data_IF_634069223332
#
_entry.id   IF_634069223332
#
_cell.length_a   1.000
_cell.length_b   1.000
_cell.length_c   1.000
_cell.angle_alpha   90.00
_cell.angle_beta   90.00
_cell.angle_gamma   90.00
#
_symmetry.space_group_name_H-M   'P 1'
#
loop_
_entity.id
_entity.type
_entity.pdbx_description
1 polymer ?
#
# COMPACT_ATOMS: atom_id res chain seq x y z
N UNK A 1 3.19 1.25 45.74
CA UNK A 1 3.97 0.11 46.50
C UNK A 1 5.08 0.58 45.47
N UNK A 2 6.39 0.99 46.38
CA UNK A 2 7.36 1.93 45.85
C UNK A 2 8.20 1.10 44.79
N UNK A 3 8.25 1.44 43.92
CA UNK A 3 9.16 0.37 42.35
C UNK A 3 10.78 -0.15 43.07
N UNK A 4 10.86 -1.16 44.01
CA UNK A 4 12.23 -1.00 44.63
C UNK A 4 12.68 -1.74 43.43
N UNK A 5 14.32 -1.73 43.48
CA UNK A 5 15.23 -1.92 42.34
C UNK A 5 15.28 -2.88 41.68
N UNK A 6 15.39 -3.14 41.02
CA UNK A 6 15.34 -4.80 40.02
C UNK A 6 17.11 -5.62 39.33
N UNK A 7 17.82 -4.55 40.05
CA UNK A 7 19.30 -5.11 40.09
C UNK A 7 19.63 -4.43 38.81
N UNK A 8 21.13 -4.35 38.40
CA UNK A 8 22.53 -4.18 37.46
C UNK A 8 21.87 -4.86 36.12
N UNK A 9 22.65 -4.26 35.42
CA UNK A 9 23.14 -5.04 34.09
C UNK A 9 23.71 -3.88 33.41
N UNK A 10 24.90 -4.39 33.69
CA UNK A 10 26.30 -4.27 32.98
C UNK A 10 26.80 -2.26 33.02
N UNK A 11 27.02 -2.31 34.24
CA UNK A 11 27.08 -1.23 34.79
C UNK A 11 26.05 0.03 34.77
N UNK A 12 24.46 -0.30 34.68
CA UNK A 12 23.65 0.83 34.75
C UNK A 12 22.95 0.30 35.55
N UNK A 13 22.20 1.86 36.41
CA UNK A 13 21.01 1.23 37.20
C UNK A 13 19.80 1.61 36.56
N UNK A 14 19.20 0.61 35.70
CA UNK A 14 17.40 0.76 35.43
C UNK A 14 16.95 0.84 35.78
N UNK A 15 16.10 2.08 36.27
CA UNK A 15 14.44 1.85 37.22
C UNK A 15 13.55 1.48 36.21
N UNK A 16 12.95 0.72 36.02
CA UNK A 16 11.75 0.00 35.68
C UNK A 16 10.85 -0.20 36.54
N UNK A 17 9.47 0.52 35.68
CA UNK A 17 8.40 0.42 36.66
C UNK A 17 7.51 -0.41 35.86
N UNK A 18 7.68 -1.84 36.61
CA UNK A 18 6.58 -2.92 36.03
C UNK A 18 6.62 -3.29 37.28
N UNK A 19 5.25 -4.13 37.70
CA UNK A 19 4.54 -5.43 38.67
C UNK A 19 5.61 -6.45 38.43
N UNK A 20 6.61 -6.75 39.51
CA UNK A 20 6.90 -7.74 39.69
C UNK A 20 6.77 -8.75 40.68
N UNK A 21 5.93 -9.37 41.04
CA UNK A 21 5.09 -9.60 42.41
C UNK A 21 6.13 -11.16 42.63
N UNK A 22 6.66 -11.74 42.11
CA UNK A 22 7.51 -12.85 41.70
C UNK A 22 8.86 -12.25 42.29
N UNK A 23 9.23 -11.29 42.30
CA UNK A 23 10.91 -10.62 43.04
C UNK A 23 11.70 -11.52 41.93
N UNK A 24 11.52 -11.56 40.59
CA UNK A 24 12.88 -12.12 39.45
C UNK A 24 13.49 -11.19 39.10
N UNK A 25 14.48 -11.72 39.25
CA UNK A 25 15.89 -10.69 38.88
C UNK A 25 15.59 -10.73 37.11
N UNK A 26 16.36 -9.43 36.81
CA UNK A 26 16.35 -9.35 35.27
C UNK A 26 16.30 -10.50 34.10
N UNK A 27 17.76 -11.22 34.61
CA UNK A 27 18.21 -12.63 34.66
C UNK A 27 17.28 -13.96 34.15
N UNK A 28 16.11 -13.85 35.06
CA UNK A 28 15.46 -14.72 35.52
C UNK A 28 14.13 -14.27 34.85
N UNK A 29 13.53 -13.01 34.55
CA UNK A 29 12.35 -12.87 33.88
C UNK A 29 12.92 -13.02 32.08
N UNK A 30 13.89 -13.05 31.99
CA UNK A 30 14.27 -13.30 30.19
C UNK A 30 14.86 -14.69 29.83
N UNK A 31 15.22 -15.74 30.62
CA UNK A 31 15.42 -17.04 30.57
C UNK A 31 14.79 -17.93 29.76
N UNK A 32 13.43 -17.54 29.94
CA UNK A 32 12.40 -18.49 29.72
C UNK A 32 11.84 -18.06 28.80
N UNK A 33 12.20 -17.14 28.30
CA UNK A 33 11.38 -16.31 26.69
C UNK A 33 11.66 -16.65 25.42
N UNK A 34 13.18 -16.79 25.48
CA UNK A 34 13.65 -16.68 24.18
C UNK A 34 13.75 -18.19 23.38
N UNK A 35 13.24 -17.77 21.66
CA UNK A 35 13.32 -18.62 21.31
C UNK A 35 14.15 -19.44 20.61
N UNK A 36 15.04 -20.10 20.96
CA UNK A 36 16.07 -21.19 20.22
C UNK A 36 15.88 -21.42 19.10
N UNK A 37 16.71 -20.68 17.68
CA UNK A 37 16.46 -21.23 16.32
C UNK A 37 17.87 -21.51 15.92
N UNK A 38 18.15 -22.56 15.87
CA UNK A 38 19.43 -23.16 15.03
C UNK A 38 19.27 -22.60 13.60
N UNK A 39 19.52 -21.49 12.97
CA UNK A 39 19.79 -21.02 11.67
C UNK A 39 20.81 -22.03 10.85
N UNK A 40 20.83 -23.10 10.33
CA UNK A 40 21.75 -23.94 9.54
C UNK A 40 22.33 -23.03 8.03
N UNK A 41 23.16 -22.33 8.46
CA UNK A 41 23.85 -21.60 7.09
C UNK A 41 25.15 -22.08 6.39
N UNK A 42 25.40 -23.25 6.46
CA UNK A 42 26.11 -24.09 5.84
C UNK A 42 27.62 -24.05 6.54
N UNK A 43 28.33 -23.43 5.78
CA UNK A 43 29.44 -23.87 6.34
C UNK A 43 30.16 -22.88 7.26
N UNK A 44 29.66 -22.05 8.20
CA UNK A 44 30.31 -21.18 8.92
C UNK A 44 29.92 -21.49 10.47
N UNK A 45 29.17 -22.86 11.02
CA UNK A 45 28.66 -23.48 11.74
C UNK A 45 26.99 -22.62 12.36
N UNK A 46 26.48 -23.76 13.08
CA UNK A 46 25.30 -23.16 13.49
C UNK A 46 25.12 -21.87 14.30
N UNK A 47 24.70 -20.50 13.77
CA UNK A 47 24.64 -19.71 14.77
C UNK A 47 23.54 -19.43 15.40
N UNK A 48 23.34 -19.64 16.70
CA UNK A 48 22.30 -19.51 17.68
C UNK A 48 21.31 -18.04 17.45
N UNK A 49 20.90 -17.77 17.08
CA UNK A 49 19.59 -16.50 16.97
C UNK A 49 18.49 -17.29 18.29
N UNK A 50 18.52 -16.04 19.38
CA UNK A 50 17.39 -16.35 20.16
C UNK A 50 16.55 -15.38 20.13
N UNK A 51 14.94 -15.69 19.80
CA UNK A 51 14.40 -14.34 19.70
C UNK A 51 13.44 -14.11 21.13
N UNK A 52 13.47 -12.86 21.29
CA UNK A 52 12.52 -12.68 22.78
C UNK A 52 11.63 -11.98 22.06
N UNK A 53 10.62 -12.39 22.27
CA UNK A 53 9.40 -11.61 22.48
C UNK A 53 8.78 -11.25 23.75
N UNK A 54 8.29 -10.07 24.44
CA UNK A 54 8.06 -9.38 25.36
C UNK A 54 6.73 -8.79 25.05
N UNK A 55 5.98 -8.66 26.37
CA UNK A 55 4.74 -8.18 26.52
C UNK A 55 4.61 -7.52 28.16
N UNK A 56 4.81 -6.09 27.98
CA UNK A 56 4.12 -5.07 29.21
C UNK A 56 3.02 -5.30 29.47
N UNK A 57 2.35 -5.91 30.89
CA UNK A 57 1.08 -5.67 31.01
C UNK A 57 1.00 -4.25 31.72
N UNK A 58 0.01 -3.58 31.46
CA UNK A 58 0.20 -2.35 31.89
C UNK A 58 -1.51 -1.96 32.55
N UNK A 59 -1.34 -1.74 34.03
CA UNK A 59 -2.57 -1.59 34.63
C UNK A 59 -2.56 -0.12 35.35
N UNK A 60 -4.12 0.59 35.21
CA UNK A 60 -4.58 1.93 35.54
C UNK A 60 -5.49 1.81 36.18
N UNK A 61 -6.51 2.27 37.28
CA UNK A 61 -7.55 3.00 37.09
C UNK A 61 -8.28 3.26 35.99
N UNK A 62 -9.75 2.50 35.99
CA UNK A 62 -10.32 2.99 34.63
C UNK A 62 -10.77 3.97 34.83
N UNK A 63 -11.02 5.28 35.64
CA UNK A 63 -10.91 6.61 36.02
C UNK A 63 -10.03 7.46 35.41
N UNK A 64 -8.89 6.95 35.10
CA UNK A 64 -7.90 7.57 34.41
C UNK A 64 -7.72 6.83 32.97
N UNK A 65 -8.77 5.70 32.65
CA UNK A 65 -8.11 5.34 31.32
C UNK A 65 -7.84 6.30 30.25
N UNK A 66 -8.49 6.92 29.48
CA UNK A 66 -8.36 7.66 28.51
C UNK A 66 -7.08 8.74 28.38
N UNK A 67 -6.95 9.07 30.01
CA UNK A 67 -5.81 10.11 30.28
C UNK A 67 -4.22 9.07 29.76
N UNK A 68 -4.72 7.82 30.47
CA UNK A 68 -3.14 6.86 29.93
C UNK A 68 -2.91 6.42 28.73
N UNK A 69 -4.31 5.91 28.11
CA UNK A 69 -4.26 5.73 26.64
C UNK A 69 -3.92 6.83 25.88
N UNK A 70 -4.07 8.29 26.20
CA UNK A 70 -3.75 8.86 25.24
C UNK A 70 -2.20 9.49 25.90
N UNK A 71 -1.74 9.38 26.66
CA UNK A 71 0.02 9.83 26.99
C UNK A 71 0.93 8.68 26.56
N UNK A 72 0.36 6.81 26.96
CA UNK A 72 1.57 6.32 26.42
C UNK A 72 1.69 5.25 25.06
N UNK A 73 0.19 5.38 24.80
CA UNK A 73 0.11 4.25 23.21
C UNK A 73 -0.02 5.66 22.33
N UNK A 74 0.16 4.52 20.89
CA UNK A 74 0.60 5.62 19.37
C UNK A 74 -0.90 5.75 19.70
N UNK A 75 -1.02 6.67 18.64
CA UNK A 75 -2.59 7.01 18.62
C UNK A 75 -3.56 6.24 17.58
N UNK A 76 -2.83 5.27 16.68
CA UNK A 76 -3.60 4.37 16.66
C UNK A 76 -4.13 3.66 17.22
N UNK A 77 -3.76 3.27 18.10
CA UNK A 77 -3.96 1.56 19.29
C UNK A 77 -5.14 2.73 19.98
N UNK A 78 -4.74 4.07 20.41
CA UNK A 78 -5.24 4.80 21.27
C UNK A 78 -7.05 4.87 20.75
N UNK A 79 -6.87 5.13 19.57
CA UNK A 79 -8.57 5.52 18.94
C UNK A 79 -8.95 4.23 18.87
N UNK A 80 -8.32 2.82 18.67
CA UNK A 80 -8.96 1.64 18.47
C UNK A 80 -9.53 1.11 19.93
N UNK A 81 -8.88 1.32 21.18
CA UNK A 81 -9.13 1.52 22.28
C UNK A 81 -10.14 2.18 22.60
N UNK A 82 -10.47 3.39 22.37
CA UNK A 82 -11.27 4.01 22.78
C UNK A 82 -12.85 3.88 21.60
N UNK A 83 -12.53 2.88 20.37
CA UNK A 83 -13.35 2.39 19.68
C UNK A 83 -13.97 1.18 20.37
N UNK A 84 -13.08 0.52 21.49
CA UNK A 84 -13.72 -0.74 21.91
C UNK A 84 -14.61 -0.89 22.78
N UNK A 85 -14.32 1.02 23.63
CA UNK A 85 -14.88 1.43 24.48
C UNK A 85 -16.59 2.11 24.25
N UNK A 86 -17.07 1.95 22.87
CA UNK A 86 -18.13 2.12 22.70
C UNK A 86 -19.60 1.91 23.92
N UNK A 87 -20.34 2.93 23.94
CA UNK A 87 -20.38 4.27 23.22
C UNK A 87 -19.50 5.44 23.71
N UNK A 88 -19.15 6.12 23.05
CA UNK A 88 -18.46 7.54 23.05
C UNK A 88 -18.87 8.87 22.65
N UNK A 89 -19.44 9.23 23.73
CA UNK A 89 -20.45 10.51 23.34
C UNK A 89 -19.20 11.45 22.61
N UNK A 90 -19.58 13.20 22.10
CA UNK A 90 -18.95 13.87 21.43
C UNK A 90 -18.17 14.48 22.37
N UNK A 91 -18.40 15.01 23.16
CA UNK A 91 -17.69 15.71 24.18
C UNK A 91 -15.60 15.09 24.67
N UNK A 92 -16.35 13.62 24.74
CA UNK A 92 -15.27 13.28 24.69
C UNK A 92 -14.17 12.84 23.94
N UNK A 93 -14.53 12.97 22.87
CA UNK A 93 -14.12 12.90 21.63
C UNK A 93 -13.32 14.18 20.98
N UNK A 94 -14.08 15.10 21.23
CA UNK A 94 -13.53 16.42 21.08
C UNK A 94 -12.34 16.73 22.15
N UNK A 95 -12.27 15.58 23.40
CA UNK A 95 -10.98 16.55 24.42
C UNK A 95 -10.26 15.11 23.97
N UNK A 96 -10.08 14.14 23.57
CA UNK A 96 -9.40 12.96 22.76
C UNK A 96 -8.62 13.81 21.98
N UNK A 97 -9.47 14.38 20.95
CA UNK A 97 -8.63 14.66 20.19
C UNK A 97 -7.60 16.08 19.89
N UNK A 98 -8.12 16.95 21.10
CA UNK A 98 -7.45 18.03 21.84
C UNK A 98 -6.42 17.16 22.18
N UNK A 99 -6.31 16.40 22.92
CA UNK A 99 -5.00 16.31 23.84
C UNK A 99 -4.27 15.43 23.12
N UNK A 100 -4.60 14.26 22.15
CA UNK A 100 -3.80 13.59 21.06
C UNK A 100 -2.94 14.54 20.10
N UNK A 101 -4.07 15.27 19.57
CA UNK A 101 -3.08 16.40 18.94
C UNK A 101 -2.04 17.12 19.61
N UNK A 102 -2.17 17.47 20.87
CA UNK A 102 -1.29 18.59 21.40
C UNK A 102 0.33 17.40 21.72
N UNK A 103 0.10 16.31 21.62
CA UNK A 103 0.73 15.20 22.04
C UNK A 103 1.95 15.34 20.53
N UNK A 104 0.90 15.67 19.66
CA UNK A 104 1.46 14.96 18.16
C UNK A 104 1.62 16.06 17.08
N UNK A 105 1.21 17.17 18.00
CA UNK A 105 1.63 18.47 16.73
C UNK A 105 0.31 18.27 15.72
N UNK A 106 -0.58 17.79 15.87
CA UNK A 106 -1.94 18.00 14.90
C UNK A 106 -2.32 18.99 14.69
N UNK A 107 -2.90 19.18 13.63
CA UNK A 107 -3.67 20.43 13.09
C UNK A 107 -3.37 21.74 12.92
N UNK A 108 -4.21 23.07 12.93
CA UNK A 108 -3.71 24.18 12.37
C UNK A 108 -3.13 25.30 13.05
N UNK A 109 -2.71 25.08 14.55
CA UNK A 109 -1.52 25.58 15.46
C UNK A 109 -0.37 25.56 14.62
N UNK A 110 0.44 24.98 14.13
CA UNK A 110 1.80 23.81 14.17
C UNK A 110 2.40 23.54 12.63
N UNK A 111 2.68 25.22 12.45
CA UNK A 111 3.80 25.22 11.45
C UNK A 111 2.86 24.14 9.86
N UNK A 112 3.51 24.82 8.76
CA UNK A 112 3.33 24.21 7.47
C UNK A 112 3.71 22.59 7.17
N UNK A 113 4.25 21.97 8.04
CA UNK A 113 4.06 20.59 7.86
C UNK A 113 3.42 20.10 8.79
N UNK A 114 2.13 20.35 9.32
CA UNK A 114 1.04 19.40 10.42
C UNK A 114 1.06 18.51 9.65
N UNK A 115 2.01 17.32 10.73
CA UNK A 115 1.43 15.90 10.82
C UNK A 115 -0.67 15.97 10.83
N UNK A 116 -0.84 15.29 10.03
CA UNK A 116 -2.33 14.84 9.68
C UNK A 116 -2.72 13.33 10.44
N UNK A 117 -3.66 13.02 10.82
CA UNK A 117 -3.88 11.54 11.42
C UNK A 117 -3.10 10.32 10.15
N UNK A 118 -3.18 9.10 10.65
CA UNK A 118 -2.65 8.12 9.80
C UNK A 118 -4.09 7.73 9.18
N UNK A 119 -4.23 6.74 8.55
CA UNK A 119 -5.18 6.86 7.27
C UNK A 119 -5.64 5.22 8.52
N UNK A 120 -5.34 4.84 9.38
CA UNK A 120 -5.24 3.94 10.09
C UNK A 120 -6.06 4.28 11.14
N UNK A 121 -5.52 5.39 11.65
CA UNK A 121 -6.53 6.35 12.56
C UNK A 121 -7.83 7.35 12.22
N UNK A 122 -7.77 7.77 10.98
CA UNK A 122 -9.14 8.49 10.30
C UNK A 122 -10.24 6.93 10.36
N UNK A 123 -9.68 6.33 10.06
CA UNK A 123 -11.09 5.03 9.57
C UNK A 123 -11.53 4.45 10.76
N UNK A 124 -10.60 4.81 11.91
CA UNK A 124 -11.59 4.02 12.99
C UNK A 124 -12.19 5.22 14.08
N UNK A 125 -11.68 6.53 13.57
CA UNK A 125 -12.06 7.73 14.34
C UNK A 125 -13.46 8.09 13.83
N UNK A 126 -13.23 7.66 12.26
CA UNK A 126 -15.09 7.38 11.21
C UNK A 126 -15.85 6.85 12.23
N UNK A 127 -15.54 5.98 12.63
CA UNK A 127 -16.46 4.48 12.89
C UNK A 127 -17.43 5.38 14.89
N UNK A 128 -16.26 6.20 15.33
CA UNK A 128 -16.63 7.07 16.67
C UNK A 128 -17.53 7.90 16.23
N UNK A 129 -17.25 8.86 15.05
CA UNK A 129 -18.26 10.15 14.53
C UNK A 129 -19.58 9.68 14.70
N UNK A 130 -19.50 8.56 13.52
CA UNK A 130 -21.02 7.93 13.16
C UNK A 130 -21.62 7.76 14.74
N UNK A 131 -21.16 7.11 15.35
CA UNK A 131 -21.35 6.54 16.61
C UNK A 131 -22.25 7.83 17.66
N UNK A 132 -21.22 8.79 17.80
CA UNK A 132 -21.57 9.87 18.01
C UNK A 132 -22.39 11.18 17.48
N UNK A 133 -22.80 10.93 16.19
CA UNK A 133 -23.73 11.81 15.61
C UNK A 133 -23.68 13.11 15.88
N UNK A 134 -22.62 13.62 15.96
CA UNK A 134 -22.39 15.40 15.99
C UNK A 134 -22.03 16.05 14.84
N UNK A 135 -22.53 16.39 14.06
CA UNK A 135 -22.58 16.96 12.77
C UNK A 135 -20.57 17.89 12.35
N UNK A 136 -20.88 19.15 13.72
CA UNK A 136 -19.61 20.18 14.60
C UNK A 136 -18.43 19.12 14.28
N UNK A 137 -18.72 18.37 15.23
CA UNK A 137 -17.53 17.24 15.33
C UNK A 137 -16.86 16.52 14.39
N UNK A 138 -17.90 15.91 13.61
CA UNK A 138 -17.35 16.06 12.27
C UNK A 138 -16.52 16.99 10.89
N UNK A 139 -17.38 17.82 11.42
CA UNK A 139 -16.60 18.96 10.21
C UNK A 139 -15.06 19.15 10.80
N UNK A 140 -15.06 19.09 12.29
CA UNK A 140 -14.26 19.32 12.81
C UNK A 140 -12.83 18.65 12.33
N UNK A 141 -13.23 17.05 12.29
CA UNK A 141 -11.96 16.54 12.20
C UNK A 141 -11.89 16.34 11.07
N UNK A 142 -12.78 16.54 9.57
CA UNK A 142 -12.58 16.51 8.46
C UNK A 142 -11.57 17.41 8.40
N UNK A 143 -12.08 18.81 8.50
CA UNK A 143 -11.15 20.05 7.84
C UNK A 143 -9.68 19.78 8.96
N UNK A 144 -9.62 19.56 9.78
CA UNK A 144 -8.46 20.03 10.70
C UNK A 144 -7.33 18.67 10.90
N UNK A 145 -8.25 17.69 11.04
CA UNK A 145 -7.38 16.80 11.32
C UNK A 145 -7.23 15.28 10.61
N UNK A 146 -8.12 15.42 9.51
CA UNK A 146 -7.99 13.90 9.14
C UNK A 146 -7.02 14.18 7.49
N UNK A 147 -6.24 13.71 7.50
CA UNK A 147 -5.59 13.79 5.71
C UNK A 147 -6.20 13.52 4.86
N UNK A 148 -6.25 14.16 3.93
CA UNK A 148 -6.02 13.78 2.06
C UNK A 148 -5.82 12.25 2.14
N UNK A 149 -6.96 11.77 1.33
CA UNK A 149 -6.36 10.01 1.37
C UNK A 149 -6.26 9.58 -0.12
N UNK A 150 -6.39 10.39 -1.03
CA UNK A 150 -5.99 10.03 -2.41
C UNK A 150 -4.56 9.71 -2.63
N UNK A 151 -4.21 8.66 -3.22
CA UNK A 151 -3.24 7.96 -3.52
C UNK A 151 -2.33 7.30 -2.11
N UNK A 152 -2.71 7.95 -0.66
CA UNK A 152 -2.40 7.43 0.66
C UNK A 152 -2.12 6.02 0.39
N UNK A 153 -1.13 5.25 1.54
CA UNK A 153 -1.13 3.96 1.68
C UNK A 153 -2.04 3.48 2.45
N UNK A 154 -2.87 1.84 2.00
CA UNK A 154 -3.79 1.98 3.23
C UNK A 154 -5.25 2.46 2.70
N UNK A 155 -5.34 3.25 2.24
CA UNK A 155 -6.88 4.23 2.08
C UNK A 155 -7.80 3.54 1.59
N UNK A 156 -7.33 2.47 1.06
CA UNK A 156 -8.86 1.65 0.39
C UNK A 156 -9.49 0.92 2.14
N UNK A 157 -8.59 0.65 2.60
CA UNK A 157 -9.21 0.24 4.60
C UNK A 157 -10.13 1.36 5.04
N UNK A 158 -9.99 2.26 4.53
CA UNK A 158 -10.99 3.32 5.37
C UNK A 158 -12.52 3.80 4.30
N UNK A 159 -12.54 3.21 2.95
CA UNK A 159 -13.49 3.03 2.01
C UNK A 159 -15.12 2.76 3.04
N UNK A 160 -14.88 1.91 3.69
CA UNK A 160 -16.26 1.20 4.57
C UNK A 160 -16.52 2.23 5.34
N UNK A 161 -15.76 2.89 6.43
CA UNK A 161 -16.01 3.97 7.04
C UNK A 161 -16.54 4.91 6.74
N UNK A 162 -15.78 5.90 5.41
CA UNK A 162 -15.98 6.83 5.00
C UNK A 162 -17.71 6.77 4.29
N UNK A 163 -17.93 5.52 3.68
CA UNK A 163 -19.32 5.38 3.15
C UNK A 163 -20.07 5.32 4.17
N UNK A 164 -19.96 4.92 5.16
CA UNK A 164 -20.76 4.90 6.74
C UNK A 164 -20.76 6.58 7.13
N UNK A 165 -20.12 7.29 7.29
CA UNK A 165 -20.15 9.09 7.38
C UNK A 165 -20.76 9.33 6.10
N UNK A 166 -21.19 9.23 4.87
CA UNK A 166 -21.74 10.01 4.18
C UNK A 166 -23.12 9.42 3.94
N UNK A 167 -23.20 7.95 4.67
CA UNK A 167 -24.80 7.78 4.97
C UNK A 167 -25.46 8.15 6.25
N UNK A 168 -24.44 8.09 7.36
CA UNK A 168 -25.09 8.68 8.22
C UNK A 168 -25.41 10.45 8.64
N UNK A 169 -24.54 11.13 7.78
CA UNK A 169 -24.97 12.91 7.95
C UNK A 169 -25.26 13.17 6.48
N UNK A 170 -26.44 14.26 6.75
CA UNK A 170 -26.89 15.10 5.62
C UNK A 170 -25.85 15.79 4.19
N UNK A 171 -25.89 15.18 3.33
CA UNK A 171 -25.02 15.32 2.78
C UNK A 171 -24.29 16.99 2.33
N UNK A 172 -25.42 18.19 2.30
CA UNK A 172 -25.34 19.34 2.03
C UNK A 172 -24.23 19.89 3.17
N UNK A 173 -24.57 19.10 4.37
CA UNK A 173 -23.96 19.47 5.72
C UNK A 173 -22.26 19.45 5.76
N UNK A 174 -22.17 18.09 5.20
CA UNK A 174 -20.60 17.54 5.08
C UNK A 174 -19.94 17.44 4.34
N UNK A 175 -20.33 17.59 2.63
CA UNK A 175 -20.35 16.96 1.60
C UNK A 175 -18.98 17.68 1.04
N UNK A 176 -18.86 19.12 1.15
CA UNK A 176 -17.15 19.58 0.76
C UNK A 176 -16.14 19.03 1.48
N UNK A 177 -16.20 19.11 2.74
CA UNK A 177 -15.13 18.89 3.72
C UNK A 177 -15.05 17.06 3.14
N UNK A 178 -15.81 16.41 3.40
CA UNK A 178 -15.84 15.04 2.60
C UNK A 178 -15.08 14.96 1.37
N UNK A 179 -15.51 15.71 0.30
CA UNK A 179 -14.57 15.81 -1.06
C UNK A 179 -13.43 16.20 -0.97
N UNK A 180 -13.14 17.39 -0.08
CA UNK A 180 -11.71 17.61 0.01
C UNK A 180 -10.83 16.81 0.75
N UNK A 181 -10.97 15.67 1.91
CA UNK A 181 -10.51 14.52 2.20
C UNK A 181 -10.09 13.64 1.12
N UNK A 182 -11.25 13.78 -0.23
CA UNK A 182 -10.85 12.35 -1.02
C UNK A 182 -10.12 12.92 -2.13
N UNK A 183 -9.44 14.28 -1.83
CA UNK A 183 -8.96 14.67 -2.83
C UNK A 183 -7.41 13.88 -2.53
N UNK A 184 -6.19 14.61 -3.38
CA UNK A 184 -5.05 13.88 -4.01
C UNK A 184 -4.17 14.44 -2.18
N UNK A 185 -3.68 13.48 -1.22
CA UNK A 185 -2.60 13.46 -0.50
C UNK A 185 -1.49 14.02 -0.77
N UNK A 186 -0.45 14.87 0.02
CA UNK A 186 0.93 14.95 -0.12
C UNK A 186 1.83 14.03 -0.47
N UNK A 187 2.41 13.55 -1.54
CA UNK A 187 2.94 12.50 -1.68
C UNK A 187 4.13 12.60 -1.56
N UNK A 188 5.44 12.11 -0.93
CA UNK A 188 6.85 11.47 -1.17
C UNK A 188 6.95 10.50 -2.60
N UNK A 189 7.27 10.51 -3.38
CA UNK A 189 7.49 9.32 -4.47
C UNK A 189 7.66 8.01 -3.93
N UNK A 190 6.50 6.98 -4.09
CA UNK A 190 7.07 5.57 -3.03
C UNK A 190 6.06 4.50 -4.06
N UNK A 191 6.28 3.43 -3.92
CA UNK A 191 5.89 2.12 -4.58
C UNK A 191 4.50 1.92 -3.82
N UNK A 192 4.39 2.22 -2.58
CA UNK A 192 3.04 1.43 -2.17
C UNK A 192 2.00 2.72 -1.96
N UNK A 193 1.53 2.99 -2.91
CA UNK A 193 0.14 3.80 -3.15
C UNK A 193 -1.14 2.69 -2.94
N UNK A 194 -1.92 3.29 -2.07
CA UNK A 194 -3.22 3.04 -2.46
C UNK A 194 -4.39 3.43 -3.60
N UNK A 195 -5.47 3.36 -3.16
CA UNK A 195 -6.09 3.97 -4.28
C UNK A 195 -6.21 4.92 -4.87
N UNK A 196 -5.77 5.17 -6.13
CA UNK A 196 -5.84 6.30 -6.53
C UNK A 196 -7.27 7.60 -6.21
N UNK A 197 -6.91 8.88 -5.96
CA UNK A 197 -7.99 9.84 -6.22
C UNK A 197 -9.06 9.46 -6.65
N UNK A 198 -9.45 9.18 -8.01
CA UNK A 198 -10.35 8.56 -8.82
C UNK A 198 -11.07 7.45 -8.91
N UNK A 199 -10.46 6.61 -8.31
CA UNK A 199 -10.58 5.20 -7.81
C UNK A 199 -11.56 4.80 -6.52
N UNK A 200 -10.43 6.10 -5.58
CA UNK A 200 -11.27 5.81 -4.07
C UNK A 200 -12.43 7.01 -4.32
N UNK A 201 -13.14 7.89 -4.81
CA UNK A 201 -14.07 8.36 -5.54
C UNK A 201 -15.29 7.32 -5.70
N UNK A 202 -14.64 6.75 -6.82
CA UNK A 202 -16.26 5.61 -7.69
C UNK A 202 -15.91 4.63 -6.56
N UNK A 203 -14.95 3.46 -5.22
CA UNK A 203 -15.40 3.75 -4.32
C UNK A 203 -16.59 3.67 -3.50
N UNK A 204 -16.47 4.94 -3.22
CA UNK A 204 -17.26 5.51 -2.24
C UNK A 204 -18.59 5.63 -2.85
N UNK A 205 -18.86 6.23 -4.23
CA UNK A 205 -20.08 6.35 -4.91
C UNK A 205 -20.75 5.36 -4.90
N UNK A 206 -20.32 4.24 -5.53
CA UNK A 206 -21.19 2.65 -5.86
C UNK A 206 -21.91 2.69 -4.49
N UNK A 207 -21.90 2.54 -3.16
CA UNK A 207 -22.04 2.39 -2.07
C UNK A 207 -22.49 3.46 -1.23
N UNK A 208 -22.45 4.53 -1.27
CA UNK A 208 -23.39 5.60 -0.92
C UNK A 208 -25.25 5.60 -1.34
N UNK A 209 -26.05 5.76 -0.52
CA UNK A 209 -27.17 6.06 -0.37
C UNK A 209 -27.90 7.28 -0.88
N UNK A 210 -27.34 8.62 -0.53
CA UNK A 210 -27.86 9.37 -1.21
C UNK A 210 -27.10 10.09 -2.54
N UNK A 211 -28.40 10.26 -3.33
CA UNK A 211 -28.35 10.57 -4.75
C UNK A 211 -27.33 11.52 -5.17
N UNK A 212 -27.55 12.99 -4.19
CA UNK A 212 -26.62 14.36 -4.30
C UNK A 212 -25.35 14.04 -3.84
N UNK A 213 -25.21 12.88 -3.16
CA UNK A 213 -23.40 12.83 -2.64
C UNK A 213 -23.14 12.00 -3.82
N UNK A 214 -23.26 10.72 -4.20
CA UNK A 214 -23.19 9.90 -5.52
C UNK A 214 -23.00 10.79 -6.46
N UNK A 215 -23.86 11.80 -7.11
CA UNK A 215 -23.22 12.63 -8.20
C UNK A 215 -22.49 13.43 -7.93
N UNK A 216 -22.31 14.02 -6.68
CA UNK A 216 -21.08 14.79 -5.80
C UNK A 216 -19.63 13.79 -6.26
N UNK A 217 -19.67 12.91 -6.20
CA UNK A 217 -18.80 12.00 -6.22
C UNK A 217 -18.48 12.03 -7.54
N UNK A 218 -18.83 10.96 -8.19
CA UNK A 218 -19.14 11.21 -9.75
C UNK A 218 -18.40 12.18 -10.17
N UNK A 219 -19.18 13.58 -10.13
CA UNK A 219 -18.41 14.84 -10.99
C UNK A 219 -17.07 14.98 -10.59
N UNK A 220 -16.42 14.81 -8.92
CA UNK A 220 -15.34 15.15 -8.85
C UNK A 220 -14.39 14.05 -9.63
N UNK A 221 -15.44 12.96 -9.52
CA UNK A 221 -14.38 11.46 -10.16
C UNK A 221 -13.98 12.10 -11.48
N UNK A 222 -15.43 12.88 -12.56
CA UNK A 222 -14.53 12.76 -14.05
C UNK A 222 -13.66 13.78 -14.15
N UNK A 223 -13.54 14.85 -13.01
CA UNK A 223 -12.62 16.19 -13.15
C UNK A 223 -11.62 15.33 -12.90
N UNK A 224 -10.81 14.14 -12.15
CA UNK A 224 -9.84 14.19 -12.28
C UNK A 224 -8.99 12.91 -13.26
N UNK A 225 -7.91 12.83 -13.12
CA UNK A 225 -6.62 11.98 -14.52
C UNK A 225 -7.73 10.71 -14.31
N UNK A 226 -7.78 9.77 -15.18
CA UNK A 226 -8.26 8.45 -15.25
C UNK A 226 -6.94 7.72 -14.51
N UNK A 227 -7.36 7.12 -13.05
CA UNK A 227 -6.17 5.92 -12.54
C UNK A 227 -6.94 4.88 -11.89
N UNK A 228 -7.33 3.83 -12.64
CA UNK A 228 -7.47 2.62 -12.42
C UNK A 228 -6.97 1.46 -12.14
N UNK A 229 -6.81 0.84 -11.21
CA UNK A 229 -5.47 -0.20 -11.28
C UNK A 229 -6.05 -1.51 -10.58
N UNK A 230 -7.17 -1.48 -10.17
CA UNK A 230 -8.20 -2.44 -9.86
C UNK A 230 -8.96 -2.91 -10.81
N UNK A 231 -9.51 -4.49 -11.15
CA UNK A 231 -10.75 -5.12 -11.69
C UNK A 231 -11.67 -4.78 -11.37
N UNK A 232 -11.85 -4.07 -9.65
CA UNK A 232 -13.35 -3.89 -9.05
C UNK A 232 -13.46 -2.34 -9.50
N UNK A 233 -12.54 -1.60 -9.47
CA UNK A 233 -12.10 -0.14 -10.00
C UNK A 233 -12.85 -0.10 -11.24
N UNK A 234 -12.39 -0.34 -11.92
CA UNK A 234 -12.86 -0.60 -13.37
C UNK A 234 -14.30 -1.37 -13.81
N UNK A 235 -14.78 -2.37 -12.90
CA UNK A 235 -15.98 -2.54 -12.79
C UNK A 235 -16.97 -1.60 -12.36
N UNK A 236 -16.82 -0.78 -11.16
CA UNK A 236 -17.35 0.36 -11.24
C UNK A 236 -17.72 0.90 -11.83
N UNK A 237 -16.43 1.75 -12.33
CA UNK A 237 -16.30 2.80 -13.37
C UNK A 237 -17.28 1.89 -14.52
N UNK A 238 -17.35 1.51 -15.22
CA UNK A 238 -18.05 0.52 -16.08
C UNK A 238 -19.46 0.59 -15.88
N UNK A 239 -20.24 0.26 -14.76
CA UNK A 239 -21.48 0.28 -14.28
C UNK A 239 -21.83 1.81 -13.75
N UNK A 240 -21.40 2.59 -13.22
CA UNK A 240 -21.29 3.88 -12.70
C UNK A 240 -21.27 5.16 -13.43
N UNK A 241 -20.16 5.08 -14.21
CA UNK A 241 -20.06 6.24 -15.52
C UNK A 241 -19.99 5.76 -16.96
N UNK A 242 -19.96 4.83 -17.42
CA UNK A 242 -20.03 4.08 -18.75
C UNK A 242 -21.00 3.91 -19.34
N UNK A 243 -21.74 2.76 -18.64
CA UNK A 243 -23.28 2.75 -18.90
C UNK A 243 -24.38 3.72 -18.68
N UNK A 244 -24.67 4.93 -17.67
CA UNK A 244 -25.30 5.59 -17.53
C UNK A 244 -24.97 6.77 -18.43
N UNK A 245 -23.86 7.10 -18.61
CA UNK A 245 -22.88 8.24 -19.69
C UNK A 245 -23.87 8.65 -20.87
N UNK A 246 -23.90 9.71 -21.42
CA UNK A 246 -24.51 9.64 -22.71
C UNK A 246 -23.01 10.58 -23.20
N UNK A 247 -23.29 10.57 -24.50
CA UNK A 247 -22.13 10.75 -25.83
C UNK A 247 -21.30 10.67 -25.90
N UNK A 248 -21.68 12.09 -24.81
CA UNK A 248 -20.35 12.85 -24.67
C UNK A 248 -19.47 12.20 -23.45
N UNK A 249 -20.24 12.00 -21.98
CA UNK A 249 -19.48 11.70 -21.36
C UNK A 249 -18.92 10.25 -21.98
N UNK A 250 -19.19 9.27 -22.53
CA UNK A 250 -18.58 8.15 -23.34
C UNK A 250 -17.05 8.65 -24.39
N UNK A 251 -17.62 9.78 -25.45
CA UNK A 251 -16.40 10.14 -25.96
C UNK A 251 -15.20 10.53 -24.69
N UNK A 252 -14.92 11.48 -23.86
CA UNK A 252 -14.28 11.90 -23.16
C UNK A 252 -13.66 10.49 -22.26
N UNK A 253 -14.64 9.60 -21.68
CA UNK A 253 -13.91 9.19 -21.04
C UNK A 253 -12.85 7.61 -22.08
N UNK A 254 -13.63 7.50 -23.20
CA UNK A 254 -12.84 6.73 -24.48
C UNK A 254 -11.52 7.51 -24.17
N UNK A 255 -11.19 8.51 -24.49
CA UNK A 255 -10.17 9.28 -25.00
C UNK A 255 -9.62 9.57 -23.68
N UNK A 256 -9.88 9.55 -22.67
CA UNK A 256 -8.83 9.15 -21.36
C UNK A 256 -8.33 8.08 -21.34
N UNK A 257 -9.64 6.95 -21.71
CA UNK A 257 -8.45 5.02 -21.52
C UNK A 257 -7.46 5.05 -22.77
N UNK A 258 -8.09 5.53 -23.61
CA UNK A 258 -6.71 5.42 -25.09
C UNK A 258 -5.38 6.15 -24.67
N UNK A 259 -5.38 7.04 -23.91
CA UNK A 259 -4.01 7.32 -23.06
C UNK A 259 -3.37 6.83 -21.58
N UNK A 260 -4.47 5.90 -21.56
CA UNK A 260 -3.44 4.69 -20.42
C UNK A 260 -2.72 3.58 -20.97
N UNK A 261 -0.99 3.52 -20.26
CA UNK A 261 -0.60 3.15 -20.85
C UNK A 261 -0.83 1.14 -21.07
N UNK A 262 -0.50 0.99 -22.15
CA UNK A 262 -0.97 -0.41 -22.38
C UNK A 262 -0.65 -1.24 -21.50
N UNK A 263 0.23 -1.65 -20.61
CA UNK A 263 0.56 -2.42 -19.33
C UNK A 263 -0.11 -1.88 -17.84
N UNK A 264 -0.96 -1.39 -18.42
CA UNK A 264 -2.13 -0.70 -17.50
C UNK A 264 -3.46 -1.22 -17.79
N UNK A 265 -3.87 -1.18 -19.27
CA UNK A 265 -5.15 -1.85 -19.76
C UNK A 265 -5.52 -2.85 -19.33
N UNK A 266 -4.75 -3.95 -18.67
CA UNK A 266 -5.47 -5.53 -18.19
C UNK A 266 -6.63 -5.01 -17.81
N UNK A 267 -7.05 -4.82 -16.84
CA UNK A 267 -7.90 -4.05 -15.77
C UNK A 267 -9.28 -4.26 -16.55
N UNK A 268 -8.81 -3.15 -17.64
CA UNK A 268 -9.97 -2.33 -18.73
C UNK A 268 -10.81 -3.78 -19.55
N UNK A 269 -9.43 -4.43 -20.08
CA UNK A 269 -9.88 -5.49 -21.24
C UNK A 269 -10.36 -6.30 -20.65
N UNK A 270 -9.96 -6.87 -19.54
CA UNK A 270 -10.88 -7.94 -18.21
C UNK A 270 -12.53 -7.75 -18.50
N UNK A 271 -12.68 -6.42 -17.93
CA UNK A 271 -13.96 -6.11 -17.35
C UNK A 271 -14.94 -5.57 -18.81
N UNK A 272 -14.33 -5.13 -19.78
CA UNK A 272 -14.76 -4.74 -20.86
C UNK A 272 -15.53 -6.16 -21.46
N UNK A 273 -14.51 -7.16 -22.09
CA UNK A 273 -14.52 -8.35 -22.08
C UNK A 273 -15.71 -9.50 -21.65
N UNK A 274 -15.76 -8.70 -19.98
CA UNK A 274 -17.08 -9.70 -19.67
C UNK A 274 -18.34 -8.82 -19.85
N UNK A 275 -18.63 -7.75 -19.96
CA UNK A 275 -19.92 -7.20 -19.83
C UNK A 275 -20.11 -6.73 -21.85
N UNK A 276 -19.60 -7.03 -22.42
CA UNK A 276 -19.95 -6.45 -23.88
C UNK A 276 -20.06 -7.58 -24.59
N UNK A 277 -21.46 -8.40 -25.10
CA UNK A 277 -21.73 -9.34 -25.62
C UNK A 277 -21.91 -9.15 -27.32
N UNK A 278 -21.16 -9.91 -28.23
CA UNK A 278 -21.15 -10.17 -29.30
C UNK A 278 -22.13 -9.77 -30.59
N UNK A 279 -23.07 -9.33 -29.64
CA UNK A 279 -24.24 -8.42 -30.37
C UNK A 279 -24.44 -7.37 -30.20
N UNK A 280 -23.37 -6.65 -29.37
CA UNK A 280 -23.64 -4.90 -28.85
C UNK A 280 -22.87 -4.73 -30.17
N UNK A 281 -23.71 -4.12 -30.97
CA UNK A 281 -23.31 -3.15 -32.48
C UNK A 281 -22.77 -1.39 -32.16
N UNK A 282 -22.33 -1.20 -30.78
CA UNK A 282 -22.22 -0.05 -30.88
C UNK A 282 -20.82 0.22 -31.05
N UNK A 283 -20.76 1.84 -30.38
CA UNK A 283 -19.23 2.56 -30.15
C UNK A 283 -18.63 1.81 -29.22
N UNK A 284 -19.19 1.10 -28.62
CA UNK A 284 -18.58 0.10 -27.34
C UNK A 284 -17.54 -0.69 -27.83
N UNK A 285 -18.47 -1.19 -28.42
CA UNK A 285 -17.30 -2.69 -29.16
C UNK A 285 -16.32 -2.08 -29.57
N UNK A 286 -16.32 -0.93 -30.58
CA UNK A 286 -15.11 -0.72 -31.39
C UNK A 286 -14.08 0.05 -30.42
N UNK A 287 -14.74 0.71 -29.58
CA UNK A 287 -13.59 1.21 -28.19
C UNK A 287 -12.66 -0.37 -27.40
N UNK A 288 -13.49 -1.47 -27.44
CA UNK A 288 -13.10 -2.21 -26.46
C UNK A 288 -12.09 -2.93 -27.82
N UNK A 289 -12.06 -2.94 -29.13
CA UNK A 289 -11.25 -3.54 -29.94
C UNK A 289 -10.11 -3.10 -29.84
N UNK A 290 -9.73 -1.53 -29.94
CA UNK A 290 -8.85 -0.70 -29.51
C UNK A 290 -8.12 -0.66 -28.56
N UNK A 291 -8.57 -1.20 -27.37
CA UNK A 291 -7.97 -1.35 -26.06
C UNK A 291 -7.92 -2.40 -26.19
N UNK A 292 -7.95 -3.62 -26.76
CA UNK A 292 -7.34 -4.86 -26.60
C UNK A 292 -6.28 -4.83 -27.63
N UNK A 293 -6.44 -4.53 -28.78
CA UNK A 293 -5.46 -4.41 -29.75
C UNK A 293 -4.03 -3.64 -29.06
N UNK A 294 -4.39 -2.60 -28.50
CA UNK A 294 -3.38 -1.81 -27.77
C UNK A 294 -2.44 -2.83 -26.65
N UNK A 295 -3.52 -3.61 -26.17
CA UNK A 295 -2.76 -4.60 -24.68
C UNK A 295 -1.93 -5.81 -25.32
N UNK A 296 -3.01 -6.13 -26.34
CA UNK A 296 -1.97 -7.41 -27.30
C UNK A 296 -0.84 -7.17 -27.71
N UNK A 297 -0.80 -6.07 -28.36
CA UNK A 297 1.14 -5.51 -29.22
C UNK A 297 1.83 -5.39 -27.78
N UNK A 298 1.45 -4.84 -26.51
CA UNK A 298 2.45 -4.49 -25.77
C UNK A 298 2.90 -5.86 -25.05
N UNK A 299 1.99 -6.76 -24.71
CA UNK A 299 1.83 -8.40 -24.47
C UNK A 299 2.69 -9.00 -25.05
N UNK A 300 2.50 -9.04 -25.81
CA UNK A 300 3.29 -9.67 -27.73
C UNK A 300 5.29 -9.06 -27.35
N UNK A 301 5.20 -7.96 -27.34
CA UNK A 301 6.59 -6.95 -26.85
C UNK A 301 7.26 -7.91 -25.62
N UNK A 302 6.56 -7.93 -24.44
CA UNK A 302 6.61 -8.34 -23.13
C UNK A 302 7.32 -9.80 -23.23
N UNK A 303 6.47 -10.57 -24.30
CA UNK A 303 6.51 -12.21 -24.07
C UNK A 303 8.11 -12.11 -25.40
N UNK A 304 7.70 -11.43 -26.53
CA UNK A 304 9.17 -11.42 -26.67
C UNK A 304 10.35 -11.27 -25.82
N UNK A 305 10.41 -10.15 -25.15
CA UNK A 305 11.07 -9.72 -24.27
C UNK A 305 11.72 -10.89 -22.97
N UNK A 306 11.01 -11.96 -22.72
CA UNK A 306 10.78 -12.34 -21.88
C UNK A 306 11.23 -13.80 -21.95
N UNK A 307 10.52 -14.21 -23.42
CA UNK A 307 11.35 -15.59 -24.41
C UNK A 307 12.96 -15.58 -24.51
N UNK A 308 13.53 -14.29 -24.10
CA UNK A 308 15.39 -14.57 -24.10
C UNK A 308 15.63 -15.17 -21.98
N UNK A 309 14.74 -15.09 -21.69
CA UNK A 309 14.86 -16.02 -20.47
C UNK A 309 14.89 -17.78 -20.35
N UNK A 310 15.95 -17.55 -20.24
CA UNK A 310 15.65 -19.27 -20.22
C UNK A 310 14.88 -20.17 -18.87
N UNK A 311 14.43 -21.11 -19.63
CA UNK A 311 12.99 -21.86 -18.81
C UNK A 311 13.91 -22.63 -17.97
N UNK A 312 14.81 -22.63 -17.89
CA UNK A 312 15.98 -23.28 -17.11
C UNK A 312 16.32 -22.56 -15.87
N UNK A 313 16.71 -22.08 -14.81
CA UNK A 313 16.94 -21.41 -14.26
C UNK A 313 18.91 -20.60 -14.07
N UNK A 314 18.54 -19.31 -14.45
CA UNK A 314 19.98 -19.02 -14.48
C UNK A 314 20.34 -17.78 -13.40
N UNK A 315 21.64 -17.21 -13.15
CA UNK A 315 21.79 -15.89 -12.43
C UNK A 315 21.39 -14.76 -12.77
N UNK A 316 21.72 -14.98 -14.63
CA UNK A 316 21.60 -13.59 -15.67
C UNK A 316 19.89 -12.78 -14.99
N UNK A 317 20.39 -11.79 -15.03
CA UNK A 317 18.98 -10.67 -15.14
C UNK A 317 18.94 -9.76 -16.20
N UNK A 318 19.14 -10.26 -17.43
CA UNK A 318 19.37 -9.25 -18.42
C UNK A 318 19.07 -7.78 -18.86
N UNK A 319 18.10 -7.80 -17.89
CA UNK A 319 16.94 -6.22 -17.71
C UNK A 319 17.20 -5.28 -16.48
N UNK A 320 18.41 -6.12 -15.91
CA UNK A 320 18.68 -5.24 -14.50
C UNK A 320 19.28 -4.32 -14.69
N UNK A 321 18.94 -2.91 -13.96
CA UNK A 321 19.83 -1.67 -14.63
C UNK A 321 19.90 -1.37 -12.87
N UNK A 322 21.47 -0.76 -13.00
CA UNK A 322 21.62 -0.41 -11.34
C UNK A 322 22.88 1.54 -11.95
N UNK A 323 21.90 2.31 -11.81
CA UNK A 323 22.27 3.64 -12.30
C UNK A 323 23.94 4.17 -11.22
N UNK A 324 24.83 4.58 -11.79
CA UNK A 324 25.94 5.20 -11.03
C UNK A 324 26.60 3.66 -11.06
N UNK A 325 27.08 2.27 -11.17
CA UNK A 325 27.70 1.49 -10.29
C UNK A 325 27.65 0.48 -12.14
N UNK A 326 28.14 0.90 -13.32
CA UNK A 326 28.27 -0.20 -14.30
C UNK A 326 28.80 -1.72 -14.43
N UNK A 327 29.96 -1.96 -13.08
CA UNK A 327 30.35 -2.63 -12.82
C UNK A 327 29.47 -3.94 -12.01
N UNK A 328 28.45 -3.31 -11.16
CA UNK A 328 27.60 -3.72 -10.68
C UNK A 328 26.52 -4.21 -11.17
N UNK A 329 25.85 -3.54 -12.37
CA UNK A 329 25.09 -3.98 -13.49
C UNK A 329 25.64 -5.12 -14.19
N UNK A 330 27.00 -5.18 -15.03
CA UNK A 330 27.35 -5.68 -15.27
C UNK A 330 27.18 -7.49 -14.85
N UNK A 331 27.58 -7.21 -13.50
CA UNK A 331 27.43 -8.56 -12.76
C UNK A 331 26.26 -8.81 -12.83
N UNK A 332 24.86 -8.31 -12.24
CA UNK A 332 23.91 -8.35 -12.75
C UNK A 332 23.36 -9.18 -14.11
N UNK A 333 23.81 -8.51 -14.53
CA UNK A 333 23.78 -9.57 -16.43
C UNK A 333 24.14 -11.07 -16.73
N UNK A 334 25.61 -11.24 -15.57
CA UNK A 334 26.70 -12.27 -15.49
C UNK A 334 25.52 -13.61 -14.96
N UNK A 335 26.18 -14.96 -15.68
CA UNK A 335 26.04 -16.03 -14.85
C UNK A 335 26.10 -16.16 -13.31
N UNK A 336 27.13 -15.21 -12.62
CA UNK A 336 27.84 -15.30 -11.45
C UNK A 336 26.77 -15.20 -10.23
N UNK A 337 26.49 -16.03 -9.26
CA UNK A 337 25.61 -16.56 -8.28
C UNK A 337 26.20 -14.54 -7.71
N UNK A 338 27.40 -14.44 -7.25
CA UNK A 338 27.68 -13.48 -6.36
C UNK A 338 29.04 -12.74 -6.66
N UNK A 339 29.26 -11.57 -6.17
CA UNK A 339 30.37 -10.47 -6.36
C UNK A 339 30.50 -9.45 -5.16
N UNK A 340 31.92 -9.12 -4.44
CA UNK A 340 32.01 -8.56 -3.67
C UNK A 340 32.04 -6.98 -4.20
N UNK A 341 32.15 -6.02 -3.73
CA UNK A 341 32.49 -4.43 -4.13
C UNK A 341 33.86 -3.98 -3.25
N UNK A 342 34.33 -5.26 -3.14
CA UNK A 342 35.96 -4.55 -3.10
C UNK A 342 36.65 -4.22 -3.66
N UNK A 343 37.85 -3.02 -3.88
CA UNK A 343 38.03 -1.82 -4.74
C UNK A 343 36.94 -1.22 -5.73
N UNK A 344 35.60 -1.38 -5.75
CA UNK A 344 34.61 -0.91 -6.62
C UNK A 344 34.00 -0.02 -6.08
N UNK A 345 33.69 -0.16 -4.65
CA UNK A 345 32.50 1.25 -3.71
C UNK A 345 33.88 1.47 -2.49
N UNK A 346 34.01 2.39 -2.31
CA UNK A 346 34.86 2.76 -0.79
C UNK A 346 33.40 3.06 0.09
N UNK A 347 33.60 2.74 1.06
CA UNK A 347 32.86 3.13 1.99
C UNK A 347 33.82 3.45 3.56
N UNK A 348 33.28 4.16 4.27
CA UNK A 348 34.11 4.98 5.44
C UNK A 348 33.81 4.01 6.59
N UNK A 349 32.86 3.16 6.81
CA UNK A 349 32.81 2.55 7.63
C UNK A 349 31.78 1.15 7.39
N UNK A 350 31.72 0.41 8.58
CA UNK A 350 30.12 -0.61 7.85
C UNK A 350 29.12 -0.09 8.54
N UNK A 351 28.75 1.23 8.63
CA UNK A 351 27.33 1.77 9.02
C UNK A 351 27.22 2.44 7.58
N UNK A 352 27.94 2.93 6.80
CA UNK A 352 27.77 3.72 5.60
C UNK A 352 27.77 1.82 4.71
N UNK A 353 27.92 1.01 4.28
CA UNK A 353 28.32 -0.10 3.56
C UNK A 353 26.49 -0.39 4.01
N UNK A 354 26.67 -0.91 5.11
CA UNK A 354 24.78 -1.34 5.57
C UNK A 354 23.94 -0.02 4.68
N UNK A 355 24.15 1.34 5.18
CA UNK A 355 23.03 2.43 4.89
C UNK A 355 22.72 2.14 3.19
N UNK A 356 24.06 2.07 2.53
CA UNK A 356 23.52 1.71 1.15
C UNK A 356 23.25 0.10 0.74
N UNK A 357 23.24 -0.69 1.29
CA UNK A 357 22.64 -2.21 1.05
C UNK A 357 21.15 -2.01 1.02
N UNK A 358 21.10 -0.80 2.55
CA UNK A 358 19.33 -1.28 2.17
C UNK A 358 18.94 0.29 1.64
N UNK A 359 19.55 0.82 0.89
CA UNK A 359 18.68 2.06 -0.04
C UNK A 359 18.26 1.02 -1.46
N UNK A 360 19.71 0.40 -1.93
CA UNK A 360 19.52 -0.56 -3.04
C UNK A 360 19.23 -1.39 -3.24
N UNK A 361 18.56 -2.49 -1.91
CA UNK A 361 17.98 -3.61 -1.88
C UNK A 361 16.55 -3.20 -1.72
N UNK A 362 15.71 -1.66 -1.29
CA UNK A 362 14.47 -1.40 -1.24
C UNK A 362 13.47 -1.44 -2.84
N UNK A 363 14.04 -1.38 -3.21
CA UNK A 363 13.52 -1.02 -5.53
C UNK A 363 14.32 -1.33 -5.76
N UNK A 364 15.26 -2.57 -6.03
CA UNK A 364 15.77 -2.74 -7.28
C UNK A 364 15.23 -3.41 -8.67
N UNK A 365 15.63 -2.52 -9.56
CA UNK A 365 14.90 -2.39 -10.97
C UNK A 365 15.43 -3.58 -11.66
N UNK A 366 14.38 -4.46 -11.90
CA UNK A 366 14.81 -5.60 -12.93
C UNK A 366 15.73 -6.50 -12.39
N UNK A 367 15.77 -6.98 -10.92
CA UNK A 367 16.93 -7.24 -10.39
C UNK A 367 16.43 -7.98 -8.99
N UNK A 368 16.90 -9.40 -8.33
CA UNK A 368 16.97 -9.42 -7.46
C UNK A 368 18.03 -10.21 -6.95
N UNK A 369 18.23 -9.14 -5.34
CA UNK A 369 19.58 -9.67 -4.40
C UNK A 369 19.62 -9.27 -3.49
N UNK A 370 20.24 -9.67 -2.63
CA UNK A 370 20.44 -9.47 -1.08
C UNK A 370 21.60 -8.86 -1.06
N UNK A 371 22.08 -7.71 -0.41
CA UNK A 371 23.62 -7.31 0.41
C UNK A 371 24.22 -7.53 1.52
N UNK A 372 25.15 -8.11 2.13
CA UNK A 372 25.51 -8.36 2.66
C UNK A 372 27.02 -7.57 3.33
N UNK A 373 26.98 -7.19 4.68
CA UNK A 373 28.10 -6.29 4.73
C UNK A 373 28.88 -7.07 5.72
N UNK A 374 30.40 -6.91 5.12
CA UNK A 374 31.54 -7.58 5.90
C UNK A 374 32.28 -6.47 5.91
N UNK A 375 33.39 -6.96 6.56
CA UNK A 375 34.77 -6.05 7.42
C UNK A 375 35.89 -6.73 7.40
N UNK A 376 36.70 -6.59 6.37
CA UNK A 376 38.51 -7.05 7.00
C UNK A 376 39.04 -6.16 7.19
N UNK A 377 40.10 -5.32 6.05
CA UNK A 377 41.01 -4.45 5.76
C UNK A 377 40.24 -2.82 5.58
N UNK A 378 38.87 -2.89 5.18
CA UNK A 378 38.18 -2.31 4.68
C UNK A 378 36.60 -2.60 4.62
N UNK A 379 35.82 -2.09 4.99
CA UNK A 379 34.31 -2.62 4.79
C UNK A 379 34.21 -2.60 3.20
N UNK A 380 33.12 -3.42 3.44
CA UNK A 380 32.51 -3.63 2.04
C UNK A 380 31.32 -4.71 1.81
N UNK A 381 30.79 -4.67 0.78
CA UNK A 381 29.45 -5.46 0.58
C UNK A 381 29.81 -6.90 -0.09
N UNK A 382 29.19 -7.72 0.05
CA UNK A 382 28.69 -8.85 -0.80
C UNK A 382 27.18 -8.76 -1.69
N UNK A 383 26.96 -8.42 -2.95
CA UNK A 383 25.73 -9.16 -3.49
C UNK A 383 25.93 -10.45 -3.90
N UNK A 384 24.66 -11.31 -3.47
CA UNK A 384 24.31 -12.24 -3.75
C UNK A 384 22.64 -12.03 -4.37
N UNK A 385 22.87 -12.65 -5.96
CA UNK A 385 21.51 -13.16 -6.68
C UNK A 385 20.72 -13.91 -5.62
N UNK A 386 19.26 -13.85 -6.37
CA UNK A 386 17.93 -14.44 -5.66
C UNK A 386 17.30 -15.20 -6.56
N UNK A 387 16.92 -16.31 -6.77
CA UNK A 387 15.91 -16.82 -7.34
C UNK A 387 14.99 -16.17 -8.42
N UNK A 388 14.16 -15.16 -6.90
CA UNK A 388 12.81 -14.18 -7.29
C UNK A 388 13.04 -13.84 -8.48
N UNK A 389 13.35 -13.00 -9.36
CA UNK A 389 13.48 -12.40 -10.32
C UNK A 389 13.22 -13.51 -11.32
N UNK A 390 14.21 -14.72 -11.31
CA UNK A 390 13.51 -15.30 -12.65
C UNK A 390 12.38 -16.19 -12.57
N UNK A 391 12.03 -16.72 -11.00
CA UNK A 391 10.40 -17.19 -10.50
C UNK A 391 9.88 -15.97 -10.68
N UNK A 392 9.23 -14.94 -10.91
CA UNK A 392 8.10 -13.79 -10.96
C UNK A 392 8.56 -13.58 -12.79
N UNK A 393 9.70 -13.49 -13.33
CA UNK A 393 9.58 -13.61 -14.58
C UNK A 393 9.00 -14.66 -15.35
N UNK A 394 9.05 -15.69 -15.02
CA UNK A 394 8.42 -17.10 -15.52
C UNK A 394 6.95 -16.99 -15.25
N UNK A 395 6.61 -16.96 -14.04
CA UNK A 395 5.04 -16.64 -13.83
C UNK A 395 4.40 -15.63 -14.19
N UNK A 396 5.10 -14.38 -14.81
CA UNK A 396 4.48 -13.19 -15.94
C UNK A 396 4.45 -13.73 -16.68
N UNK A 397 5.61 -14.54 -17.75
CA UNK A 397 5.77 -14.87 -18.91
C UNK A 397 4.59 -15.65 -18.98
N UNK A 398 4.15 -17.04 -18.20
CA UNK A 398 2.81 -17.70 -18.48
C UNK A 398 1.68 -16.97 -18.43
N UNK A 399 1.24 -15.74 -17.34
CA UNK A 399 -0.03 -14.94 -17.21
C UNK A 399 -0.29 -14.30 -18.69
N UNK A 400 1.11 -13.54 -19.44
CA UNK A 400 1.04 -13.00 -20.47
C UNK A 400 0.83 -13.72 -21.95
N UNK A 401 0.88 -14.84 -21.84
CA UNK A 401 0.53 -15.88 -22.98
C UNK A 401 -0.39 -16.19 -22.90
N UNK A 402 -1.37 -16.37 -21.78
CA UNK A 402 -2.53 -17.13 -21.45
C UNK A 402 -3.24 -15.97 -21.36
N UNK A 403 -3.35 -14.80 -21.34
CA UNK A 403 -4.04 -13.23 -21.51
C UNK A 403 -4.30 -13.33 -23.14
N UNK A 404 -2.68 -13.11 -23.92
CA UNK A 404 -3.06 -12.70 -25.30
C UNK A 404 -3.25 -14.04 -26.28
N UNK A 405 -3.72 -15.33 -25.86
CA UNK A 405 -4.70 -16.29 -26.14
C UNK A 405 -5.67 -16.01 -26.04
N UNK A 406 -6.20 -15.80 -24.76
CA UNK A 406 -7.72 -15.55 -24.43
C UNK A 406 -8.28 -14.47 -25.39
N UNK A 407 -7.38 -13.49 -25.05
CA UNK A 407 -7.93 -12.16 -25.99
C UNK A 407 -7.85 -12.40 -27.98
N UNK A 408 -6.71 -13.22 -28.28
CA UNK A 408 -6.57 -13.50 -29.52
C UNK A 408 -8.01 -14.74 -30.37
N UNK A 409 -8.49 -15.26 -29.12
CA UNK A 409 -9.71 -16.02 -29.20
C UNK A 409 -11.13 -15.05 -29.51
N UNK A 410 -11.15 -14.17 -28.35
CA UNK A 410 -12.22 -13.45 -28.55
C UNK A 410 -12.19 -12.39 -29.66
N UNK A 411 -10.90 -11.61 -30.38
CA UNK A 411 -11.34 -10.75 -30.83
C UNK A 411 -10.85 -11.17 -32.64
N UNK A 412 -9.97 -11.92 -33.02
CA UNK A 412 -9.35 -12.47 -33.89
C UNK A 412 -10.13 -13.59 -34.20
N UNK A 413 -10.62 -14.62 -33.30
CA UNK A 413 -11.58 -15.88 -33.60
C UNK A 413 -12.37 -15.34 -33.74
N UNK A 414 -13.11 -14.31 -33.03
CA UNK A 414 -15.01 -14.21 -33.67
C UNK A 414 -15.26 -13.10 -35.44
N UNK A 415 -13.88 -13.30 -35.66
CA UNK A 415 -14.01 -12.49 -37.36
C UNK A 415 -14.02 -13.69 -38.56
N UNK A 416 -13.40 -15.06 -38.12
CA UNK A 416 -13.86 -16.07 -38.43
C UNK A 416 -14.90 -16.87 -38.40
N UNK A 417 -15.47 -16.90 -37.30
CA UNK A 417 -17.02 -17.50 -37.45
C UNK A 417 -17.78 -16.61 -38.34
N UNK A 418 -17.88 -15.65 -37.99
CA UNK A 418 -18.68 -14.39 -38.83
C UNK A 418 -18.43 -14.76 -40.32
N UNK A 419 -17.42 -15.44 -40.86
CA UNK A 419 -16.84 -15.21 -42.12
C UNK A 419 -17.48 -16.68 -42.38
N UNK A 420 -17.21 -17.68 -42.12
CA UNK A 420 -17.98 -18.90 -42.65
C UNK A 420 -19.61 -18.85 -42.11
N UNK A 421 -20.20 -18.04 -41.42
CA UNK A 421 -21.53 -18.41 -41.96
C UNK A 421 -22.12 -17.29 -42.90
N UNK A 422 -21.26 -16.56 -43.61
CA UNK A 422 -21.99 -15.67 -44.68
C UNK A 422 -21.62 -16.20 -45.89
N UNK A 423 -20.74 -17.42 -45.66
CA UNK A 423 -20.63 -18.28 -46.91
C UNK A 423 -21.92 -19.89 -47.00
#
# INVERSE_FOLDING_TARGET
MSGEDLGHWIDEIVKFNFLNPARKTLLQLWKGYGKVEDVYTGNEGPIKSTKYSRFAIVAWPITHHLLHVVIHMPAEFAVEELLSLRPVNAADLRNFLRAISARHGWGPANHPFTMETSVRFTRSFFELLVDAGDVDLVKLFLTKYCPRLGNSYGNETAVPAIIKIANAFVWSEIGESLLDILDNGFHLDGENRGHSNFELLLHVADSVNSAEAQQALLKMALEKELNLRTVKGVGIFWKRIIIPGDAQTFKEMRDKILKVKPSELGPFVEVFTKNIDDHDTTVKLGVLEVIAAKRMDWLGGEINRFDEVDKTFSWKMPFAKYPGYPTIERFLHSPEESMTTVGLVKFSDLRSAKKFAREWTRSPYEASFRMTAGENKEPFLTITKTRKWHNDAQEELMQYREELIQLSERFHGAQKRARSRAE
#
